data_IF_203585325164
#
_entry.id   IF_203585325164
#
_cell.length_a   1.000
_cell.length_b   1.000
_cell.length_c   1.000
_cell.angle_alpha   90.00
_cell.angle_beta   90.00
_cell.angle_gamma   90.00
#
_symmetry.space_group_name_H-M   'P 1'
#
loop_
_entity.id
_entity.type
_entity.pdbx_description
1 polymer ?
#
# COMPACT_ATOMS: atom_id res chain seq x y z
N UNK A 1 -21.63 4.47 15.47
CA UNK A 1 -20.86 5.48 15.57
C UNK A 1 -21.60 6.61 15.32
N UNK A 2 -21.96 7.87 15.97
CA UNK A 2 -22.63 9.09 15.47
C UNK A 2 -21.66 10.36 15.10
N UNK A 3 -21.49 10.62 14.36
CA UNK A 3 -20.39 12.33 13.68
C UNK A 3 -20.75 12.67 12.84
N UNK A 4 -21.44 14.19 13.21
CA UNK A 4 -21.67 15.03 12.66
C UNK A 4 -22.57 14.74 11.03
N UNK A 5 -23.60 14.73 10.34
CA UNK A 5 -24.35 14.89 9.65
C UNK A 5 -24.06 16.63 8.86
N UNK A 6 -23.60 17.18 9.68
CA UNK A 6 -23.56 18.90 9.40
C UNK A 6 -22.47 19.28 8.51
N UNK A 7 -21.64 18.58 8.43
CA UNK A 7 -20.56 19.34 8.11
C UNK A 7 -20.19 20.17 6.67
N UNK A 8 -21.10 20.56 5.24
CA UNK A 8 -20.49 21.11 4.58
C UNK A 8 -21.99 21.48 3.60
N UNK A 9 -23.43 22.22 3.96
CA UNK A 9 -24.93 22.56 3.07
C UNK A 9 -24.03 22.89 1.86
N UNK A 10 -22.59 23.34 1.89
CA UNK A 10 -22.45 24.03 0.38
C UNK A 10 -22.26 23.35 -0.65
N UNK A 11 -21.53 21.70 0.32
CA UNK A 11 -20.77 20.88 -1.41
C UNK A 11 -22.36 19.98 -1.08
N UNK A 12 -23.33 19.93 -0.30
CA UNK A 12 -24.28 19.27 -0.76
C UNK A 12 -25.45 19.71 -1.94
N UNK A 13 -25.35 21.18 -1.87
CA UNK A 13 -25.90 22.07 -2.76
C UNK A 13 -25.46 22.18 -4.41
N UNK A 14 -24.02 22.06 -4.37
CA UNK A 14 -23.19 21.09 -5.63
C UNK A 14 -22.65 19.93 -6.02
N UNK A 15 -22.76 19.02 -5.29
CA UNK A 15 -22.92 17.80 -5.49
C UNK A 15 -23.57 16.87 -4.27
N UNK A 16 -24.37 15.96 -5.07
CA UNK A 16 -25.47 14.76 -4.59
C UNK A 16 -24.72 14.02 -3.25
N UNK A 17 -25.14 14.11 -1.96
CA UNK A 17 -24.70 13.30 -1.47
C UNK A 17 -23.72 12.00 -1.69
N UNK A 18 -25.24 11.41 -2.81
CA UNK A 18 -24.82 9.80 -3.30
C UNK A 18 -23.75 9.93 -4.05
N UNK A 19 -22.97 11.24 -4.92
CA UNK A 19 -21.74 11.23 -5.99
C UNK A 19 -21.00 10.78 -5.50
N UNK A 20 -19.79 10.33 -6.20
CA UNK A 20 -18.40 9.95 -5.98
C UNK A 20 -17.36 11.56 -5.65
N UNK A 21 -18.20 12.53 -6.01
CA UNK A 21 -17.44 13.44 -6.12
C UNK A 21 -17.43 13.80 -4.46
N UNK A 22 -18.78 14.09 -4.15
CA UNK A 22 -19.01 14.45 -2.52
C UNK A 22 -18.44 13.67 -1.69
N UNK A 23 -18.20 12.21 -2.08
CA UNK A 23 -17.82 11.02 -0.91
C UNK A 23 -16.07 11.54 -0.99
N UNK A 24 -15.60 11.81 -2.04
CA UNK A 24 -13.92 12.13 -2.34
C UNK A 24 -13.66 13.02 -1.61
N UNK A 25 -14.33 14.59 -1.53
CA UNK A 25 -14.36 15.55 -1.11
C UNK A 25 -14.77 15.32 1.00
N UNK A 26 -15.62 14.44 1.26
CA UNK A 26 -15.87 14.64 2.71
C UNK A 26 -14.08 13.63 3.40
N UNK A 27 -13.54 13.11 2.18
CA UNK A 27 -12.42 12.52 2.99
C UNK A 27 -11.23 13.80 2.99
N UNK A 28 -11.36 14.70 2.46
CA UNK A 28 -10.37 15.68 3.23
C UNK A 28 -10.71 16.36 4.81
N UNK A 29 -10.50 15.34 5.49
CA UNK A 29 -10.64 16.07 6.63
C UNK A 29 -9.36 16.18 7.38
N UNK A 30 -9.19 16.76 8.85
CA UNK A 30 -7.71 16.99 9.15
C UNK A 30 -7.37 15.13 9.94
N UNK A 31 -8.64 14.77 10.36
CA UNK A 31 -8.07 13.23 10.68
C UNK A 31 -7.53 12.39 9.66
N UNK A 32 -8.09 12.45 8.54
CA UNK A 32 -7.64 11.76 7.11
C UNK A 32 -6.13 11.88 6.80
N UNK A 33 -5.90 13.38 6.71
CA UNK A 33 -4.78 14.13 6.92
C UNK A 33 -3.55 13.73 7.84
N UNK A 34 -4.02 13.19 9.05
CA UNK A 34 -3.23 12.79 10.11
C UNK A 34 -2.45 11.57 10.06
N UNK A 35 -3.87 10.95 9.61
CA UNK A 35 -3.63 9.14 8.98
C UNK A 35 -2.32 8.93 7.99
N UNK A 36 -2.46 9.96 6.83
CA UNK A 36 -1.76 10.28 5.46
C UNK A 36 -0.16 10.53 6.20
N UNK A 37 -0.37 10.84 7.22
CA UNK A 37 1.53 11.59 7.82
C UNK A 37 2.05 10.49 8.89
N UNK A 38 0.99 9.66 9.09
CA UNK A 38 1.37 8.72 10.49
C UNK A 38 1.20 9.11 11.72
N UNK A 39 0.55 10.56 11.87
CA UNK A 39 0.66 11.32 12.74
C UNK A 39 -0.78 10.61 14.18
N UNK A 40 -0.51 9.29 14.46
CA UNK A 40 -1.77 8.76 15.19
C UNK A 40 -1.06 7.98 16.44
N UNK A 41 -1.85 8.09 17.55
CA UNK A 41 -1.61 7.56 18.69
C UNK A 41 -2.24 5.61 18.29
N UNK A 42 -1.47 4.55 19.25
CA UNK A 42 -1.80 3.59 18.89
C UNK A 42 -2.98 2.86 19.40
N UNK A 43 -3.44 3.54 20.22
CA UNK A 43 -5.13 3.87 20.43
C UNK A 43 -5.85 3.83 19.88
N UNK A 44 -5.71 5.02 18.74
CA UNK A 44 -7.03 5.66 17.38
C UNK A 44 -6.82 4.31 16.52
N UNK A 45 -5.73 3.06 16.58
CA UNK A 45 -5.68 2.27 15.49
C UNK A 45 -6.00 0.69 15.46
N UNK A 46 -6.08 0.51 17.43
CA UNK A 46 -6.40 -0.84 17.75
C UNK A 46 -7.44 -0.79 17.98
N UNK A 47 -8.04 -2.15 17.47
CA UNK A 47 -9.08 -2.55 17.98
C UNK A 47 -9.77 -3.89 17.82
N UNK A 48 -10.20 -4.59 18.71
CA UNK A 48 -10.95 -5.67 19.15
C UNK A 48 -11.05 -6.73 17.74
N UNK A 49 -11.58 -6.40 17.11
CA UNK A 49 -12.15 -7.25 15.57
C UNK A 49 -11.43 -6.49 14.35
N UNK A 50 -11.25 -7.10 13.33
CA UNK A 50 -10.92 -7.44 11.95
C UNK A 50 -11.95 -6.06 11.25
N UNK A 51 -13.11 -6.69 11.42
CA UNK A 51 -14.55 -5.72 11.03
C UNK A 51 -14.15 -4.31 11.09
N UNK A 52 -14.04 -4.16 12.45
CA UNK A 52 -13.95 -2.41 13.18
C UNK A 52 -12.69 -1.79 12.07
N UNK A 53 -11.94 -2.17 11.85
CA UNK A 53 -10.57 -1.86 11.15
C UNK A 53 -10.95 -0.96 9.63
N UNK A 54 -10.86 0.66 9.84
CA UNK A 54 -11.20 0.74 8.24
C UNK A 54 -10.31 0.78 7.60
N UNK A 55 -10.77 1.31 5.98
CA UNK A 55 -9.61 0.69 4.97
C UNK A 55 -9.40 2.25 4.91
N UNK A 56 -8.16 2.85 5.81
CA UNK A 56 -7.47 3.39 5.58
C UNK A 56 -6.33 3.68 4.02
N UNK A 57 -6.51 3.20 2.97
CA UNK A 57 -6.20 3.25 1.61
C UNK A 57 -6.80 4.12 1.41
N UNK A 58 -8.44 3.80 1.31
CA UNK A 58 -9.43 4.65 1.25
C UNK A 58 -9.41 5.86 1.62
N UNK A 59 -9.55 6.14 3.26
CA UNK A 59 -9.10 7.13 4.07
C UNK A 59 -8.03 8.49 3.37
N UNK A 60 -6.74 7.75 3.29
CA UNK A 60 -5.82 8.57 3.34
C UNK A 60 -5.77 8.62 1.62
N UNK A 61 -6.18 7.97 0.81
CA UNK A 61 -6.16 8.37 -1.16
C UNK A 61 -6.76 9.85 -1.12
N UNK A 62 -7.41 10.63 -1.02
CA UNK A 62 -7.83 11.75 -1.03
C UNK A 62 -7.24 12.78 -1.18
N UNK A 63 -6.06 12.36 0.28
CA UNK A 63 -5.07 13.35 0.92
C UNK A 63 -3.78 13.22 -0.36
N UNK A 64 -3.40 11.91 -0.85
CA UNK A 64 -2.26 11.61 -1.69
C UNK A 64 -2.88 11.97 -2.65
N UNK A 65 -3.96 12.27 -3.21
CA UNK A 65 -4.20 13.35 -4.64
C UNK A 65 -3.65 14.39 -4.73
N UNK A 66 -4.36 14.94 -3.64
CA UNK A 66 -3.97 16.32 -3.04
C UNK A 66 -2.68 16.44 -3.32
N UNK A 67 -1.32 15.92 -2.85
CA UNK A 67 -0.26 16.01 -2.51
C UNK A 67 0.47 15.99 -4.13
N UNK A 68 -0.17 15.28 -4.69
CA UNK A 68 0.46 14.86 -6.29
C UNK A 68 -0.13 16.16 -7.22
N UNK A 69 -1.21 16.81 -6.90
CA UNK A 69 -1.83 17.79 -7.61
C UNK A 69 -0.65 19.23 -7.02
N UNK A 70 -1.09 19.36 -5.56
CA UNK A 70 0.09 20.51 -4.87
C UNK A 70 1.41 20.26 -5.65
N UNK A 71 2.07 19.11 -5.49
CA UNK A 71 3.48 19.34 -6.17
C UNK A 71 3.95 19.32 -7.68
N UNK A 72 3.07 19.50 -8.16
CA UNK A 72 3.02 19.52 -9.80
C UNK A 72 2.64 20.99 -10.06
N UNK A 73 1.61 21.94 -8.98
CA UNK A 73 1.68 23.19 -8.62
C UNK A 73 2.71 24.01 -8.19
N UNK A 74 3.37 22.95 -7.64
CA UNK A 74 4.45 23.86 -6.73
C UNK A 74 5.54 23.99 -7.72
N UNK A 75 6.13 22.78 -8.17
CA UNK A 75 6.58 23.01 -10.02
C UNK A 75 6.86 23.85 -10.65
N UNK A 76 5.38 24.24 -11.38
CA UNK A 76 5.14 25.30 -12.52
C UNK A 76 5.29 26.88 -11.62
N UNK A 77 4.69 26.61 -10.72
CA UNK A 77 4.99 28.00 -10.03
C UNK A 77 6.90 28.80 -9.57
N UNK A 78 7.05 27.11 -9.19
CA UNK A 78 8.85 27.89 -8.93
C UNK A 78 9.31 27.84 -10.46
N UNK A 79 9.10 27.78 -10.93
CA UNK A 79 9.24 27.62 -12.79
C UNK A 79 10.77 26.40 -12.94
N UNK A 80 10.25 25.39 -12.30
CA UNK A 80 11.17 24.36 -11.97
C UNK A 80 10.67 22.97 -13.48
N UNK A 81 10.53 23.84 -14.21
CA UNK A 81 10.16 22.74 -15.33
C UNK A 81 10.72 21.42 -15.92
N UNK A 82 11.95 21.32 -15.05
CA UNK A 82 13.09 20.52 -15.54
C UNK A 82 12.40 19.18 -14.90
N UNK A 83 11.60 19.39 -13.71
CA UNK A 83 11.13 18.40 -12.76
C UNK A 83 9.82 17.77 -13.15
N UNK A 84 9.23 19.02 -14.17
CA UNK A 84 7.59 18.46 -14.35
C UNK A 84 7.43 17.29 -14.93
N UNK A 85 7.59 16.09 -14.66
CA UNK A 85 7.78 14.76 -15.30
C UNK A 85 6.48 14.20 -15.81
N UNK A 86 5.59 15.01 -16.11
CA UNK A 86 4.11 14.46 -16.13
C UNK A 86 3.66 13.13 -17.17
N UNK A 87 4.71 12.88 -17.95
CA UNK A 87 4.97 11.20 -19.08
C UNK A 87 5.26 10.32 -18.19
N UNK A 88 6.14 10.34 -17.15
CA UNK A 88 6.53 9.68 -16.15
C UNK A 88 5.74 9.15 -15.43
N UNK A 89 5.14 9.93 -14.80
CA UNK A 89 4.13 10.00 -13.58
C UNK A 89 2.83 9.78 -14.17
N UNK A 90 2.21 9.71 -15.40
CA UNK A 90 1.08 8.89 -15.87
C UNK A 90 1.41 7.64 -16.31
N UNK A 91 2.71 7.21 -16.48
CA UNK A 91 3.03 6.09 -16.44
C UNK A 91 3.65 4.96 -15.15
N UNK A 92 3.63 6.18 -14.08
CA UNK A 92 3.35 5.54 -12.34
C UNK A 92 2.84 5.30 -12.37
N UNK A 93 1.59 5.83 -12.65
CA UNK A 93 0.25 5.82 -12.20
C UNK A 93 -0.80 4.36 -12.52
N UNK A 94 -0.16 4.09 -14.31
CA UNK A 94 -0.61 3.04 -15.15
C UNK A 94 -0.09 1.58 -14.72
N UNK A 95 1.19 1.92 -14.47
CA UNK A 95 1.91 0.71 -13.55
C UNK A 95 1.20 0.49 -12.39
N UNK A 96 0.57 0.84 -11.48
CA UNK A 96 0.21 1.11 -10.34
C UNK A 96 -1.07 0.19 -10.36
N UNK A 97 -2.34 0.89 -11.36
CA UNK A 97 -3.24 0.50 -11.54
C UNK A 97 -3.20 -1.29 -12.28
N UNK A 98 -2.15 -1.43 -13.18
CA UNK A 98 -1.61 -2.64 -13.34
C UNK A 98 -1.85 -3.28 -12.45
N UNK A 99 -0.69 -2.98 -11.46
CA UNK A 99 -0.59 -3.93 -10.04
C UNK A 99 -2.23 -3.90 -9.95
N UNK A 100 -3.13 -3.40 -9.32
CA UNK A 100 -3.88 -3.40 -8.83
C UNK A 100 -4.95 -4.65 -9.86
N UNK A 101 -4.90 -4.46 -11.00
CA UNK A 101 -5.59 -5.52 -11.80
C UNK A 101 -4.99 -7.12 -11.58
N UNK A 102 -3.81 -6.86 -11.63
CA UNK A 102 -3.06 -8.25 -11.02
C UNK A 102 -3.54 -8.82 -9.65
N UNK A 103 -4.31 -8.25 -8.62
CA UNK A 103 -4.28 -8.68 -7.30
C UNK A 103 -5.48 -9.87 -7.31
N UNK A 104 -6.03 -10.16 -8.23
CA UNK A 104 -7.27 -11.94 -8.80
C UNK A 104 -5.52 -12.36 -9.25
N UNK A 105 -5.73 -13.97 -8.25
CA UNK A 105 -4.95 -14.83 -8.64
C UNK A 105 -3.98 -15.20 -7.99
N UNK A 106 -2.77 -14.26 -8.10
CA UNK A 106 -1.39 -14.15 -7.40
C UNK A 106 -1.71 -13.90 -5.50
N UNK A 107 -2.70 -13.68 -5.04
CA UNK A 107 -2.93 -13.85 -3.37
C UNK A 107 -3.64 -15.30 -3.59
N UNK A 108 -4.47 -16.10 -4.35
CA UNK A 108 -4.65 -16.90 -4.40
C UNK A 108 -3.92 -18.67 -4.21
N UNK A 109 -2.75 -17.84 -5.44
CA UNK A 109 -1.39 -19.01 -5.46
C UNK A 109 -0.52 -18.89 -4.05
N UNK A 110 -0.48 -17.69 -3.23
CA UNK A 110 -0.12 -16.88 -2.48
C UNK A 110 -0.17 -17.97 -1.14
N UNK A 111 -1.83 -17.95 -1.04
CA UNK A 111 -2.38 -18.56 -0.12
C UNK A 111 -2.56 -19.96 0.11
N UNK A 112 -2.98 -20.58 -1.00
CA UNK A 112 -2.79 -22.46 -1.62
C UNK A 112 -0.97 -22.61 -0.95
N UNK A 113 -0.36 -22.04 -1.58
CA UNK A 113 0.95 -22.55 -1.19
C UNK A 113 1.49 -22.66 -0.02
N UNK A 114 1.00 -21.62 0.78
CA UNK A 114 1.06 -21.28 2.33
C UNK A 114 0.91 -22.35 2.82
N UNK A 115 -0.54 -22.61 2.83
CA UNK A 115 -0.86 -23.88 3.44
C UNK A 115 -0.67 -25.05 2.96
N UNK A 116 -0.08 -25.01 1.77
CA UNK A 116 0.32 -26.72 1.40
C UNK A 116 1.55 -26.63 2.00
N UNK A 117 2.34 -25.93 2.13
CA UNK A 117 3.83 -26.00 2.96
C UNK A 117 3.66 -26.19 4.39
N UNK A 118 2.69 -25.29 4.77
CA UNK A 118 2.56 -25.14 6.74
C UNK A 118 1.57 -27.01 6.39
N UNK A 119 1.19 -27.28 6.29
CA UNK A 119 0.72 -29.09 6.28
C UNK A 119 1.49 -30.23 5.88
N UNK A 120 2.31 -30.18 4.71
CA UNK A 120 3.47 -30.88 4.48
C UNK A 120 4.64 -30.91 5.16
N UNK A 121 5.24 -29.39 5.46
CA UNK A 121 6.68 -28.93 5.62
C UNK A 121 7.24 -28.36 6.60
N UNK A 122 6.03 -28.41 7.66
CA UNK A 122 6.43 -27.13 9.00
C UNK A 122 7.59 -27.98 9.55
N UNK A 123 8.52 -27.13 10.45
CA UNK A 123 9.02 -27.80 10.84
C UNK A 123 9.08 -27.49 12.45
N UNK A 124 8.46 -26.28 12.65
CA UNK A 124 8.07 -25.89 14.31
C UNK A 124 6.49 -25.69 14.17
N UNK A 125 5.67 -26.02 15.57
CA UNK A 125 4.70 -25.83 15.61
C UNK A 125 4.23 -24.68 16.51
N UNK A 126 4.63 -23.19 16.88
CA UNK A 126 4.69 -22.18 17.49
C UNK A 126 3.21 -21.88 18.01
N UNK A 127 3.56 -21.73 19.37
CA UNK A 127 2.08 -21.31 20.12
C UNK A 127 1.77 -19.55 19.99
N UNK A 128 0.38 -19.64 19.71
CA UNK A 128 -0.34 -18.13 19.24
C UNK A 128 -0.11 -17.11 20.51
N UNK A 129 -0.15 -17.73 22.02
CA UNK A 129 -0.22 -16.81 22.89
C UNK A 129 1.31 -16.48 23.48
N UNK A 130 2.28 -16.98 22.28
CA UNK A 130 3.78 -17.53 23.64
C UNK A 130 3.93 -15.95 22.55
N UNK A 131 4.41 -15.01 23.42
CA UNK A 131 5.12 -14.01 23.14
C UNK A 131 6.65 -14.14 22.34
N UNK A 132 7.43 -15.24 22.66
CA UNK A 132 8.62 -15.46 21.82
C UNK A 132 8.39 -16.21 20.53
N UNK A 133 7.33 -16.81 20.34
CA UNK A 133 6.16 -16.39 18.80
C UNK A 133 6.40 -15.32 18.44
N UNK A 134 6.14 -14.06 18.38
CA UNK A 134 5.88 -13.02 17.60
C UNK A 134 7.59 -12.45 17.65
N UNK A 135 8.00 -12.50 18.49
CA UNK A 135 9.42 -11.74 18.60
C UNK A 135 9.91 -12.67 17.65
N UNK A 136 9.79 -13.94 17.60
CA UNK A 136 10.77 -14.74 16.40
C UNK A 136 10.19 -14.54 15.17
N UNK A 137 8.78 -14.28 15.49
CA UNK A 137 8.13 -13.58 13.79
C UNK A 137 8.70 -12.63 13.26
N UNK A 138 9.07 -12.01 14.35
CA UNK A 138 9.01 -10.83 13.56
C UNK A 138 10.35 -10.34 13.39
N UNK A 139 11.35 -10.81 13.70
CA UNK A 139 12.63 -10.99 13.13
C UNK A 139 13.08 -11.65 11.47
N UNK A 140 12.07 -12.96 11.59
CA UNK A 140 12.02 -14.06 11.07
C UNK A 140 11.60 -13.41 9.56
N UNK A 141 10.44 -12.54 9.85
CA UNK A 141 9.43 -11.98 8.49
C UNK A 141 10.66 -10.65 7.91
N UNK A 142 11.63 -9.77 8.83
CA UNK A 142 12.30 -9.07 8.42
C UNK A 142 13.42 -9.00 7.78
N UNK A 143 14.43 -10.60 7.98
CA UNK A 143 15.13 -11.14 7.97
C UNK A 143 14.68 -11.50 6.55
N UNK A 144 13.28 -12.17 6.34
CA UNK A 144 13.03 -13.38 4.79
C UNK A 144 12.94 -12.07 4.17
N UNK A 145 11.92 -10.62 4.43
CA UNK A 145 11.72 -10.30 3.49
C UNK A 145 13.13 -9.10 2.91
N UNK A 146 13.93 -8.79 3.53
CA UNK A 146 15.46 -8.43 3.59
C UNK A 146 16.23 -9.66 2.26
N UNK A 147 15.95 -10.64 2.20
CA UNK A 147 16.49 -12.30 1.45
C UNK A 147 15.93 -11.87 0.28
N UNK A 148 14.16 -12.18 0.22
CA UNK A 148 13.80 -11.52 -0.92
C UNK A 148 13.75 -10.55 -1.74
N UNK A 149 13.95 -9.11 -0.84
CA UNK A 149 14.46 -8.00 -1.80
C UNK A 149 15.78 -7.85 -1.83
N UNK A 150 16.23 -8.63 -1.65
CA UNK A 150 17.85 -8.60 -2.11
C UNK A 150 18.05 -9.79 -3.42
N UNK A 151 17.15 -10.64 -2.93
CA UNK A 151 17.09 -11.48 -4.68
C UNK A 151 16.37 -11.06 -5.65
N UNK A 152 15.27 -10.10 -5.44
CA UNK A 152 14.88 -9.90 -6.71
C UNK A 152 16.00 -8.00 -6.83
N UNK A 153 16.86 -8.07 -6.66
CA UNK A 153 17.57 -7.09 -6.90
C UNK A 153 19.15 -7.68 -7.81
N UNK A 154 19.44 -8.64 -7.44
CA UNK A 154 20.68 -9.39 -7.40
C UNK A 154 20.52 -10.50 -8.57
N UNK A 155 19.44 -11.30 -8.94
CA UNK A 155 18.90 -12.48 -9.78
C UNK A 155 18.63 -11.86 -10.95
N UNK A 156 18.63 -11.80 -12.12
CA UNK A 156 18.89 -11.38 -13.46
C UNK A 156 17.20 -12.07 -14.09
N UNK A 157 16.32 -13.13 -12.99
CA UNK A 157 15.17 -13.53 -13.53
C UNK A 157 14.27 -12.93 -12.72
N UNK A 158 14.67 -12.19 -11.23
CA UNK A 158 14.27 -11.67 -10.05
C UNK A 158 13.60 -10.00 -11.09
N UNK A 159 15.26 -9.45 -10.79
CA UNK A 159 14.96 -8.45 -11.18
C UNK A 159 13.89 -8.41 -12.81
N UNK A 160 13.82 -9.09 -13.68
CA UNK A 160 12.88 -8.69 -14.64
C UNK A 160 12.24 -8.03 -13.99
N UNK A 161 10.77 -8.68 -12.56
CA UNK A 161 9.96 -8.10 -12.61
C UNK A 161 9.70 -7.05 -11.44
N UNK A 162 10.86 -6.73 -11.48
CA UNK A 162 11.46 -5.70 -10.02
C UNK A 162 11.89 -4.13 -10.82
N UNK A 163 12.48 -4.14 -12.17
CA UNK A 163 13.34 -3.22 -12.80
C UNK A 163 12.16 -2.12 -12.80
N UNK A 164 11.35 -2.33 -13.10
CA UNK A 164 10.00 -1.53 -13.27
C UNK A 164 9.93 -0.32 -12.40
N UNK A 165 9.62 -1.22 -10.87
CA UNK A 165 9.82 -0.13 -9.45
C UNK A 165 10.81 1.01 -9.63
N UNK A 166 11.72 0.40 -10.19
CA UNK A 166 13.22 1.13 -10.08
C UNK A 166 13.76 2.20 -11.23
N UNK A 167 12.07 1.88 -12.28
CA UNK A 167 12.83 2.87 -13.61
C UNK A 167 12.12 4.03 -13.71
N UNK A 168 11.59 4.87 -12.33
CA UNK A 168 11.33 6.19 -12.43
C UNK A 168 12.79 6.94 -12.23
N UNK A 169 13.40 7.99 -13.24
CA UNK A 169 14.16 8.73 -13.17
C UNK A 169 14.15 9.96 -12.50
N UNK A 170 12.49 10.31 -11.86
CA UNK A 170 12.50 11.60 -11.10
C UNK A 170 11.70 10.73 -9.82
N UNK A 171 11.85 11.80 -8.86
CA UNK A 171 11.67 11.44 -7.35
C UNK A 171 10.10 12.36 -6.86
N UNK A 172 8.96 11.94 -7.31
CA UNK A 172 7.68 12.42 -7.06
C UNK A 172 6.82 11.67 -6.43
N UNK A 173 5.69 11.98 -6.49
CA UNK A 173 4.69 10.99 -5.35
C UNK A 173 3.96 10.44 -6.49
N UNK A 174 3.96 10.31 -7.50
CA UNK A 174 3.34 9.47 -8.36
C UNK A 174 4.00 8.36 -8.14
N UNK A 175 5.65 8.20 -8.17
CA UNK A 175 6.64 7.73 -8.51
C UNK A 175 6.49 6.70 -7.39
N UNK A 176 6.04 6.22 -6.02
CA UNK A 176 5.45 5.30 -5.27
C UNK A 176 4.28 4.40 -5.92
N UNK A 177 3.69 4.63 -7.10
CA UNK A 177 2.52 3.62 -7.36
C UNK A 177 3.32 2.94 -8.47
N UNK A 178 4.58 3.03 -9.07
CA UNK A 178 5.22 2.31 -9.76
C UNK A 178 5.79 0.97 -9.31
N UNK A 179 4.52 0.17 -9.44
CA UNK A 179 4.92 -0.75 -9.41
C UNK A 179 4.79 -2.09 -10.46
N UNK A 180 5.41 -3.15 -10.50
CA UNK A 180 5.52 -4.26 -11.14
C UNK A 180 4.43 -4.84 -11.36
N UNK A 181 3.33 -5.46 -12.05
CA UNK A 181 2.46 -6.03 -12.11
C UNK A 181 1.86 -7.31 -11.48
N UNK A 182 3.29 -7.97 -11.40
CA UNK A 182 3.80 -9.33 -10.59
C UNK A 182 3.87 -9.26 -8.88
N UNK A 183 5.00 -7.77 -8.94
CA UNK A 183 5.91 -7.68 -8.03
C UNK A 183 5.45 -8.07 -6.62
N UNK A 184 4.46 -7.49 -6.60
CA UNK A 184 4.23 -7.61 -4.74
C UNK A 184 3.88 -9.44 -4.68
N UNK A 185 3.02 -9.72 -5.79
CA UNK A 185 2.81 -11.00 -5.21
C UNK A 185 4.36 -12.06 -5.59
N UNK A 186 5.24 -12.14 -6.03
CA UNK A 186 6.54 -12.51 -5.93
C UNK A 186 6.87 -12.50 -4.88
N UNK A 187 7.22 -11.24 -4.24
CA UNK A 187 7.46 -11.11 -2.79
C UNK A 187 6.76 -11.35 -1.72
N UNK A 188 5.82 -11.22 -2.24
CA UNK A 188 4.39 -12.08 -0.77
C UNK A 188 4.79 -14.00 -0.60
N UNK A 189 4.91 -14.57 -2.17
CA UNK A 189 5.33 -15.68 -2.09
C UNK A 189 6.61 -15.84 -1.21
N UNK A 190 7.66 -15.63 -2.01
CA UNK A 190 8.97 -15.78 -1.13
C UNK A 190 8.84 -15.39 -0.05
N UNK A 191 8.18 -14.25 0.60
CA UNK A 191 8.27 -14.10 2.01
C UNK A 191 7.44 -15.15 2.82
N UNK A 192 6.08 -14.95 2.31
CA UNK A 192 5.03 -16.06 2.98
C UNK A 192 5.39 -17.46 3.62
N UNK A 193 5.92 -18.08 2.33
CA UNK A 193 6.48 -19.57 2.05
C UNK A 193 7.13 -19.79 3.32
N UNK A 194 8.35 -18.84 3.61
CA UNK A 194 9.58 -18.94 4.98
C UNK A 194 8.87 -19.04 5.94
N UNK A 195 7.55 -18.16 6.25
CA UNK A 195 6.86 -18.70 7.39
C UNK A 195 5.86 -19.81 7.56
N UNK A 196 5.90 -19.90 6.17
CA UNK A 196 4.69 -21.15 6.42
C UNK A 196 5.83 -22.48 6.97
N UNK A 197 6.39 -22.48 7.20
CA UNK A 197 7.57 -23.45 7.66
C UNK A 197 7.75 -23.80 8.92
N UNK A 198 7.12 -22.62 9.80
CA UNK A 198 7.72 -22.77 11.40
C UNK A 198 6.31 -22.00 12.30
#
# INVERSE_FOLDING_TARGET
MNTSHEAWPLLEMIFPNTSSGHRLLLRLSLTNLRHTLYLISPNETMFETVEDVPNYNTEVSTWWLVFIAMEFIILLVSGHCDRFALNDSITSMCAGILSECFKFGGRTIAIFGYVYIWNHYRLIENEWNSQWTWIFCLFLQDFMYYLGHRAVHEFGFFWGFHAMHHSSEYYNYTTALRQGAIQGKLMAFLVGVSLSCL
#
